data_IF_865684548773
#
_entry.id   IF_865684548773
#
_cell.length_a   1.000
_cell.length_b   1.000
_cell.length_c   1.000
_cell.angle_alpha   90.00
_cell.angle_beta   90.00
_cell.angle_gamma   90.00
#
_symmetry.space_group_name_H-M   'P 1'
#
loop_
_entity.id
_entity.type
_entity.pdbx_description
1 polymer ?
#
# COMPACT_ATOMS: atom_id res chain seq x y z
N UNK A 1 -46.90 21.54 46.73
CA UNK A 1 -46.70 21.74 44.85
C UNK A 1 -44.77 22.76 45.38
N UNK A 2 -44.52 23.31 46.79
CA UNK A 2 -43.12 23.44 47.50
C UNK A 2 -42.12 22.08 47.52
N UNK A 3 -42.45 21.21 47.69
CA UNK A 3 -41.38 20.53 47.95
C UNK A 3 -40.24 20.07 46.77
N UNK A 4 -40.77 19.83 45.66
CA UNK A 4 -40.39 19.75 44.33
C UNK A 4 -38.96 21.09 44.12
N UNK A 5 -40.16 22.22 43.99
CA UNK A 5 -39.41 23.36 43.72
C UNK A 5 -37.77 23.65 44.54
N UNK A 6 -37.93 23.71 45.90
CA UNK A 6 -37.10 23.39 47.50
C UNK A 6 -35.59 22.49 46.54
N UNK A 7 -36.52 21.29 46.22
CA UNK A 7 -35.28 19.97 45.54
C UNK A 7 -34.34 20.87 44.48
N UNK A 8 -34.99 21.48 43.55
CA UNK A 8 -34.29 22.38 42.45
C UNK A 8 -33.72 23.20 42.84
N UNK A 9 -33.96 24.09 44.18
CA UNK A 9 -32.89 24.98 44.78
C UNK A 9 -32.02 24.71 45.35
N UNK A 10 -31.95 23.54 45.93
CA UNK A 10 -31.13 22.76 47.02
C UNK A 10 -29.63 23.17 46.73
N UNK A 11 -28.31 23.22 47.57
CA UNK A 11 -27.23 23.05 47.13
C UNK A 11 -26.70 21.90 46.63
N UNK A 12 -27.53 20.74 46.89
CA UNK A 12 -27.38 19.20 46.00
C UNK A 12 -27.56 19.39 44.59
N UNK A 13 -28.65 19.96 44.65
CA UNK A 13 -28.67 19.96 43.16
C UNK A 13 -27.85 21.03 41.97
N UNK A 14 -27.32 21.76 42.81
CA UNK A 14 -25.99 22.69 41.90
C UNK A 14 -25.33 21.88 41.86
N UNK A 15 -24.81 21.02 43.06
CA UNK A 15 -23.34 20.80 42.83
C UNK A 15 -23.23 19.33 41.92
N UNK A 16 -24.31 18.60 42.16
CA UNK A 16 -24.72 17.47 41.02
C UNK A 16 -24.69 18.26 39.18
N UNK A 17 -25.22 19.10 39.03
CA UNK A 17 -25.07 20.19 37.98
C UNK A 17 -23.81 20.28 37.60
N UNK A 18 -23.11 20.59 38.31
CA UNK A 18 -21.51 21.24 38.40
C UNK A 18 -20.67 19.80 38.22
N UNK A 19 -20.92 18.72 39.11
CA UNK A 19 -20.24 17.06 38.48
C UNK A 19 -20.86 16.80 36.73
N UNK A 20 -22.09 17.00 36.60
CA UNK A 20 -22.37 16.66 35.29
C UNK A 20 -21.65 17.56 34.10
N UNK A 21 -21.55 19.02 34.42
CA UNK A 21 -20.88 19.74 33.63
C UNK A 21 -19.29 18.95 33.56
N UNK A 22 -18.40 18.93 34.89
CA UNK A 22 -17.27 18.79 34.75
C UNK A 22 -17.04 17.40 33.98
N UNK A 23 -17.96 16.39 33.87
CA UNK A 23 -17.55 15.16 33.25
C UNK A 23 -17.88 15.52 32.20
N UNK A 24 -18.93 15.92 31.57
CA UNK A 24 -19.43 16.20 30.05
C UNK A 24 -18.08 16.43 29.47
N UNK A 25 -17.39 18.18 30.14
CA UNK A 25 -16.71 18.74 29.57
C UNK A 25 -15.01 18.08 29.47
N UNK A 26 -15.52 16.73 30.61
CA UNK A 26 -13.54 15.83 30.54
C UNK A 26 -13.97 15.12 29.09
N UNK A 27 -14.64 14.44 29.25
CA UNK A 27 -15.59 13.64 28.07
C UNK A 27 -15.49 14.17 26.51
N UNK A 28 -16.04 15.73 26.51
CA UNK A 28 -16.05 15.92 25.48
C UNK A 28 -14.26 16.35 24.69
N UNK A 29 -13.52 16.86 25.67
CA UNK A 29 -11.99 16.67 25.69
C UNK A 29 -11.28 15.47 25.38
N UNK A 30 -12.03 14.24 25.96
CA UNK A 30 -11.26 12.85 25.79
C UNK A 30 -11.91 12.72 24.22
N UNK A 31 -13.22 12.87 23.65
CA UNK A 31 -13.58 12.77 22.06
C UNK A 31 -12.81 13.30 21.08
N UNK A 32 -12.60 14.30 21.59
CA UNK A 32 -12.04 15.96 20.73
C UNK A 32 -10.13 14.89 20.74
N UNK A 33 -9.90 14.65 21.96
CA UNK A 33 -7.97 14.11 21.43
C UNK A 33 -8.38 12.60 21.01
N UNK A 34 -9.18 12.12 21.00
CA UNK A 34 -9.57 10.51 20.01
C UNK A 34 -9.84 10.77 18.85
N UNK A 35 -10.12 11.59 18.05
CA UNK A 35 -10.65 11.95 16.58
C UNK A 35 -9.28 12.64 16.38
N UNK A 36 -8.43 13.44 17.49
CA UNK A 36 -6.98 13.70 16.47
C UNK A 36 -6.46 12.30 16.70
N UNK A 37 -6.04 11.98 17.62
CA UNK A 37 -4.77 10.89 17.40
C UNK A 37 -5.68 9.97 16.52
N UNK A 38 -6.70 9.20 16.45
CA UNK A 38 -7.44 7.86 15.02
C UNK A 38 -7.23 9.31 14.02
N UNK A 39 -7.35 10.51 13.61
CA UNK A 39 -7.03 10.75 12.46
C UNK A 39 -5.80 11.19 11.55
N UNK A 40 -4.91 11.64 12.88
CA UNK A 40 -3.34 11.27 12.56
C UNK A 40 -2.55 9.73 12.11
N UNK A 41 -3.82 8.99 12.35
CA UNK A 41 -3.63 6.99 11.96
C UNK A 41 -3.67 7.41 10.53
N UNK A 42 -4.99 8.21 10.26
CA UNK A 42 -5.71 7.79 8.95
C UNK A 42 -5.02 8.72 7.52
N UNK A 43 -4.69 10.04 8.34
CA UNK A 43 -4.52 11.03 7.16
C UNK A 43 -3.10 11.59 7.24
N UNK A 44 -2.45 11.49 5.81
CA UNK A 44 -1.08 12.03 5.86
C UNK A 44 -0.90 13.95 5.66
N UNK A 45 -2.53 14.19 4.76
CA UNK A 45 -2.37 15.57 5.09
C UNK A 45 -2.57 16.77 5.92
N UNK A 46 -2.12 17.27 6.86
CA UNK A 46 -1.80 18.09 7.51
C UNK A 46 -3.64 18.38 8.04
N UNK A 47 -4.47 19.20 6.55
CA UNK A 47 -4.68 20.15 6.81
C UNK A 47 -6.27 19.34 7.32
N UNK A 48 -6.50 17.80 6.75
CA UNK A 48 -7.59 16.79 6.88
C UNK A 48 -7.96 16.32 8.59
N UNK A 49 -6.52 16.37 8.79
CA UNK A 49 -6.25 15.91 10.73
C UNK A 49 -6.97 17.03 11.11
N UNK A 50 -6.29 18.67 11.41
CA UNK A 50 -6.73 19.94 11.65
C UNK A 50 -8.21 20.47 11.24
N UNK A 51 -8.53 20.03 10.17
CA UNK A 51 -10.22 20.28 10.20
C UNK A 51 -11.22 19.45 10.88
N UNK A 52 -10.92 18.19 11.09
CA UNK A 52 -11.36 17.15 12.04
C UNK A 52 -11.28 17.26 13.36
N UNK A 53 -9.80 17.62 13.82
CA UNK A 53 -9.96 17.79 14.84
C UNK A 53 -10.94 19.16 15.77
N UNK A 54 -10.66 20.23 15.13
CA UNK A 54 -11.16 21.69 14.78
C UNK A 54 -12.51 21.39 14.72
N UNK A 55 -13.16 20.37 14.33
CA UNK A 55 -14.76 20.25 14.07
C UNK A 55 -14.73 19.26 15.18
N UNK A 56 -14.17 18.40 15.99
CA UNK A 56 -14.90 17.90 17.11
C UNK A 56 -14.77 18.86 17.93
N UNK A 57 -13.72 19.70 18.23
CA UNK A 57 -13.58 20.99 19.30
C UNK A 57 -14.71 21.97 19.38
N UNK A 58 -15.19 22.76 17.92
CA UNK A 58 -16.45 23.43 17.51
C UNK A 58 -17.59 23.29 17.78
N UNK A 59 -17.45 21.84 18.11
CA UNK A 59 -19.25 21.32 18.01
C UNK A 59 -19.05 20.06 19.08
N UNK A 60 -19.37 20.77 20.19
CA UNK A 60 -19.05 19.55 21.39
C UNK A 60 -20.02 18.32 21.22
N UNK A 61 -19.46 16.93 21.41
CA UNK A 61 -19.76 15.41 21.07
C UNK A 61 -20.65 15.17 19.74
N UNK A 62 -21.15 16.44 18.85
CA UNK A 62 -21.92 15.80 17.86
C UNK A 62 -20.49 15.89 16.39
N UNK A 63 -19.59 16.82 16.56
CA UNK A 63 -17.90 17.07 15.89
C UNK A 63 -18.13 15.79 15.82
N UNK A 64 -17.75 14.85 17.20
CA UNK A 64 -17.45 13.60 17.18
C UNK A 64 -17.88 12.34 16.35
N UNK A 65 -19.41 12.79 16.63
CA UNK A 65 -19.97 12.06 15.42
C UNK A 65 -20.05 11.96 14.13
N UNK A 66 -20.10 13.27 13.77
CA UNK A 66 -19.96 13.69 12.38
C UNK A 66 -18.43 13.17 11.62
N UNK A 67 -17.53 12.89 12.50
CA UNK A 67 -15.99 12.55 12.18
C UNK A 67 -16.04 10.82 12.29
N UNK A 68 -17.16 10.51 12.67
CA UNK A 68 -17.50 8.77 12.36
C UNK A 68 -17.91 8.58 11.44
N UNK A 69 -18.80 9.70 10.64
CA UNK A 69 -19.31 9.76 9.45
C UNK A 69 -18.12 9.48 8.38
N UNK A 70 -17.78 10.93 8.49
CA UNK A 70 -17.00 11.28 7.52
C UNK A 70 -15.07 10.31 7.64
N UNK A 71 -15.14 9.47 8.28
CA UNK A 71 -14.17 8.57 8.90
C UNK A 71 -13.93 7.59 7.58
N UNK A 72 -12.48 8.05 6.85
CA UNK A 72 -12.18 7.19 5.93
C UNK A 72 -11.55 5.75 5.91
N UNK A 73 -12.19 4.31 5.29
CA UNK A 73 -12.41 3.12 5.77
C UNK A 73 -10.97 2.44 5.26
N UNK A 74 -10.16 3.25 4.79
CA UNK A 74 -8.68 2.44 4.53
C UNK A 74 -7.19 3.47 5.45
N UNK A 75 -6.46 2.52 5.66
CA UNK A 75 -5.37 3.05 6.15
C UNK A 75 -4.44 3.45 5.26
N UNK A 76 -3.39 4.50 5.51
CA UNK A 76 -2.59 5.11 4.24
C UNK A 76 -1.19 3.57 4.12
N UNK A 77 -1.45 3.43 5.56
CA UNK A 77 -0.11 1.96 5.44
C UNK A 77 -0.72 0.91 4.59
N UNK A 78 -2.06 0.65 4.54
CA UNK A 78 -2.92 -0.41 3.68
C UNK A 78 -2.61 -0.01 2.19
N UNK A 79 -2.85 1.01 1.92
CA UNK A 79 -2.29 1.62 0.26
C UNK A 79 -0.95 1.02 -0.22
N UNK A 80 0.34 1.57 0.94
CA UNK A 80 1.14 1.31 0.56
C UNK A 80 1.65 -0.52 0.07
N UNK A 81 1.00 -1.09 1.15
CA UNK A 81 1.82 -2.38 1.16
C UNK A 81 0.95 -3.06 -0.10
N UNK A 82 -0.28 -2.43 -0.77
CA UNK A 82 -0.73 -3.13 -1.69
C UNK A 82 0.13 -2.52 -2.82
N UNK A 83 0.80 -1.50 -2.92
CA UNK A 83 1.87 -1.22 -3.88
C UNK A 83 2.33 -2.24 -3.86
N UNK A 84 3.64 -2.41 -2.95
CA UNK A 84 4.51 -3.22 -2.85
C UNK A 84 4.34 -4.68 -3.30
N UNK A 85 2.81 -4.94 -3.40
CA UNK A 85 2.92 -6.62 -3.31
C UNK A 85 2.75 -6.21 -5.02
N UNK A 86 1.51 -5.29 -5.39
CA UNK A 86 1.26 -4.94 -7.07
C UNK A 86 2.79 -5.05 -7.91
N UNK A 87 3.37 -4.42 -7.22
CA UNK A 87 4.97 -4.40 -7.71
C UNK A 87 5.90 -5.78 -7.93
N UNK A 88 5.95 -6.16 -6.49
CA UNK A 88 6.45 -7.52 -6.25
C UNK A 88 5.65 -8.48 -7.61
N UNK A 89 4.39 -8.49 -7.41
CA UNK A 89 3.67 -9.34 -8.60
C UNK A 89 4.25 -8.82 -10.23
N UNK A 90 4.08 -7.27 -10.67
CA UNK A 90 4.71 -7.11 -11.67
C UNK A 90 6.70 -7.64 -12.05
N UNK A 91 7.28 -7.54 -10.91
CA UNK A 91 8.32 -7.90 -11.27
C UNK A 91 8.56 -9.62 -11.29
N UNK A 92 7.73 -10.58 -10.96
CA UNK A 92 7.22 -12.24 -11.35
C UNK A 92 7.25 -12.46 -12.78
N UNK A 93 6.32 -11.26 -12.83
CA UNK A 93 6.03 -10.94 -14.56
C UNK A 93 6.81 -10.53 -15.91
N UNK A 94 7.84 -10.14 -15.31
CA UNK A 94 8.92 -9.57 -16.36
C UNK A 94 9.59 -10.88 -17.31
N UNK A 95 8.86 -11.70 -18.17
CA UNK A 95 9.29 -12.99 -18.51
C UNK A 95 10.03 -12.20 -19.87
N UNK A 96 10.83 -12.90 -20.27
CA UNK A 96 11.83 -12.41 -21.04
C UNK A 96 10.50 -12.45 -22.62
N UNK A 97 10.79 -11.08 -23.10
CA UNK A 97 9.72 -10.86 -24.58
C UNK A 97 10.41 -11.11 -25.59
N UNK A 98 9.20 -11.47 -26.27
CA UNK A 98 10.31 -11.72 -27.82
C UNK A 98 10.72 -10.37 -28.45
N UNK A 99 12.04 -10.37 -29.05
CA UNK A 99 12.11 -8.97 -29.95
C UNK A 99 11.77 -8.77 -30.92
N UNK A 100 11.09 -9.54 -31.80
CA UNK A 100 10.31 -9.56 -33.14
C UNK A 100 8.96 -9.74 -32.86
N UNK A 101 8.14 -10.10 -31.72
CA UNK A 101 6.43 -10.47 -31.72
C UNK A 101 6.12 -10.10 -30.48
N UNK A 102 7.10 -9.52 -29.60
CA UNK A 102 7.02 -8.73 -28.02
C UNK A 102 5.89 -9.69 -27.02
N UNK A 103 5.76 -11.07 -27.42
CA UNK A 103 5.16 -11.94 -26.89
C UNK A 103 5.85 -12.29 -25.96
N UNK A 104 5.10 -12.77 -24.48
CA UNK A 104 5.80 -12.99 -23.41
C UNK A 104 6.31 -14.18 -23.47
N UNK A 105 7.74 -14.59 -22.71
CA UNK A 105 8.07 -16.10 -23.69
C UNK A 105 8.77 -16.56 -21.97
N UNK A 106 9.02 -18.01 -21.76
CA UNK A 106 8.84 -18.58 -20.54
C UNK A 106 10.76 -18.57 -20.70
N UNK A 107 10.96 -18.91 -19.89
CA UNK A 107 12.52 -19.02 -19.14
C UNK A 107 13.48 -20.10 -19.92
N UNK A 108 12.74 -20.90 -20.07
CA UNK A 108 12.89 -22.38 -20.65
C UNK A 108 12.50 -22.79 -22.70
N UNK A 109 11.87 -21.20 -22.64
CA UNK A 109 10.98 -21.27 -24.37
C UNK A 109 12.79 -21.24 -25.28
N UNK A 110 12.84 -22.48 -26.42
CA UNK A 110 13.87 -22.28 -27.33
C UNK A 110 13.71 -21.08 -28.49
N UNK A 111 12.43 -21.51 -28.88
CA UNK A 111 11.72 -20.88 -30.00
C UNK A 111 10.09 -20.12 -29.36
N UNK A 112 10.17 -18.79 -30.03
CA UNK A 112 8.71 -18.53 -29.86
C UNK A 112 7.63 -18.85 -30.23
N UNK A 113 6.49 -19.64 -29.67
CA UNK A 113 5.44 -19.78 -30.23
C UNK A 113 4.57 -19.76 -30.98
N UNK A 114 4.70 -17.92 -31.37
CA UNK A 114 3.86 -16.90 -31.53
C UNK A 114 4.67 -16.42 -33.22
N UNK A 115 5.73 -16.49 -33.11
CA UNK A 115 6.25 -16.00 -34.33
C UNK A 115 7.62 -16.72 -34.68
N UNK A 116 7.82 -18.15 -33.89
CA UNK A 116 8.76 -18.92 -34.88
C UNK A 116 10.14 -18.33 -34.25
N UNK A 117 10.36 -17.34 -34.12
CA UNK A 117 11.76 -16.82 -33.70
C UNK A 117 12.90 -17.59 -32.50
N UNK A 118 13.88 -18.24 -33.13
CA UNK A 118 14.61 -18.43 -32.19
C UNK A 118 15.05 -18.01 -31.11
N UNK A 119 14.71 -18.26 -29.84
CA UNK A 119 14.99 -17.00 -28.91
C UNK A 119 16.32 -17.52 -27.88
N UNK A 120 16.97 -19.14 -27.75
CA UNK A 120 17.92 -19.19 -26.97
C UNK A 120 18.55 -21.01 -27.92
N UNK A 121 19.48 -21.02 -27.78
CA UNK A 121 20.11 -22.16 -28.25
C UNK A 121 20.22 -22.88 -27.25
N UNK A 122 19.78 -24.43 -27.65
CA UNK A 122 19.98 -25.74 -26.51
C UNK A 122 22.20 -25.82 -26.36
N UNK A 123 21.98 -25.84 -24.92
CA UNK A 123 23.59 -26.26 -24.61
C UNK A 123 24.12 -27.69 -25.32
N UNK A 124 25.49 -27.95 -25.89
CA UNK A 124 25.86 -28.95 -26.42
C UNK A 124 25.87 -30.22 -25.69
N UNK A 125 26.26 -30.08 -23.96
CA UNK A 125 26.37 -31.14 -23.71
C UNK A 125 25.47 -31.56 -22.34
N UNK A 126 24.37 -30.73 -22.19
CA UNK A 126 23.64 -30.87 -21.49
C UNK A 126 21.59 -30.67 -21.59
N UNK A 127 21.62 -30.36 -22.88
CA UNK A 127 20.82 -29.88 -23.94
C UNK A 127 19.61 -28.58 -22.99
N UNK A 128 19.74 -28.50 -22.07
CA UNK A 128 19.58 -27.26 -21.69
C UNK A 128 19.31 -25.72 -22.35
N UNK A 129 18.25 -24.95 -21.93
CA UNK A 129 18.35 -24.13 -22.73
C UNK A 129 19.35 -22.82 -22.41
N UNK A 130 19.88 -22.05 -23.40
CA UNK A 130 21.19 -21.11 -23.01
C UNK A 130 20.75 -19.93 -23.36
N UNK A 131 21.02 -19.14 -22.34
CA UNK A 131 21.23 -17.59 -22.38
C UNK A 131 22.35 -17.08 -23.40
N UNK A 132 21.88 -16.38 -24.81
CA UNK A 132 22.93 -15.91 -25.80
C UNK A 132 23.66 -14.91 -25.16
N UNK A 133 23.81 -14.13 -24.21
CA UNK A 133 24.39 -13.56 -23.25
C UNK A 133 25.54 -14.39 -22.66
N UNK A 134 25.50 -15.60 -22.33
CA UNK A 134 26.26 -16.38 -21.49
C UNK A 134 27.38 -16.96 -21.63
N UNK A 135 28.81 -16.70 -21.23
CA UNK A 135 30.02 -17.09 -21.59
C UNK A 135 30.07 -19.30 -21.10
N UNK A 136 29.30 -19.51 -20.34
CA UNK A 136 29.84 -20.77 -20.21
C UNK A 136 27.96 -21.21 -19.08
N UNK A 137 27.96 -22.77 -19.85
CA UNK A 137 26.95 -22.97 -19.07
C UNK A 137 26.65 -23.16 -17.50
N UNK A 138 25.88 -22.54 -16.76
CA UNK A 138 25.35 -22.71 -15.30
C UNK A 138 25.37 -24.20 -15.12
N UNK A 139 24.68 -25.24 -15.97
CA UNK A 139 24.24 -26.19 -14.86
C UNK A 139 25.15 -27.39 -15.43
N UNK A 140 26.32 -27.23 -16.40
CA UNK A 140 27.37 -28.19 -16.89
C UNK A 140 28.56 -27.79 -17.16
N UNK A 141 28.45 -26.55 -16.61
CA UNK A 141 30.02 -25.62 -16.67
C UNK A 141 30.68 -25.90 -18.04
N UNK A 142 30.09 -26.11 -19.24
CA UNK A 142 30.55 -26.27 -20.68
C UNK A 142 30.42 -25.05 -21.46
N UNK A 143 31.45 -24.64 -21.94
CA UNK A 143 31.31 -24.26 -23.10
C UNK A 143 30.28 -23.44 -23.80
N UNK A 144 29.73 -21.93 -23.98
CA UNK A 144 28.73 -21.70 -24.64
C UNK A 144 29.03 -21.52 -26.36
N UNK A 145 27.88 -21.68 -26.80
CA UNK A 145 28.06 -22.07 -28.15
C UNK A 145 28.50 -20.80 -28.76
N UNK A 146 29.02 -20.97 -29.86
CA UNK A 146 30.28 -19.43 -30.65
C UNK A 146 29.47 -18.63 -30.95
N UNK A 147 28.29 -18.87 -31.23
CA UNK A 147 26.75 -17.77 -32.24
C UNK A 147 26.68 -16.73 -31.17
N UNK A 148 26.53 -17.37 -29.46
CA UNK A 148 26.32 -16.52 -28.36
C UNK A 148 27.22 -15.08 -28.60
N UNK A 149 28.47 -15.07 -28.71
CA UNK A 149 29.37 -13.95 -28.56
C UNK A 149 29.17 -12.62 -29.74
N UNK A 150 28.71 -13.47 -30.49
CA UNK A 150 28.41 -12.23 -31.83
C UNK A 150 27.25 -11.62 -31.60
N UNK A 151 26.06 -11.67 -30.98
CA UNK A 151 25.01 -11.19 -30.73
C UNK A 151 25.10 -9.72 -29.64
N UNK A 152 26.16 -10.15 -28.80
CA UNK A 152 26.87 -8.67 -27.71
C UNK A 152 28.20 -7.95 -28.32
N UNK A 153 28.50 -8.36 -29.51
CA UNK A 153 29.20 -7.29 -30.19
C UNK A 153 28.48 -6.18 -30.78
N UNK A 154 27.41 -6.50 -31.60
CA UNK A 154 26.23 -5.88 -32.20
C UNK A 154 25.78 -5.00 -31.64
N UNK A 155 25.14 -5.60 -30.26
CA UNK A 155 24.86 -4.36 -29.14
C UNK A 155 25.66 -3.34 -28.59
N UNK A 156 26.48 -4.05 -28.46
CA UNK A 156 27.65 -3.03 -28.02
C UNK A 156 28.32 -1.66 -28.93
N UNK A 157 28.03 -2.20 -30.32
CA UNK A 157 28.91 -0.93 -31.38
C UNK A 157 27.60 0.27 -31.97
N UNK A 158 25.90 -0.20 -31.22
CA UNK A 158 25.12 0.55 -30.83
C UNK A 158 24.86 2.01 -29.92
#
# INVERSE_FOLDING_TARGET
MNAVSDFFGSTAWTVALVIIQVFAVALWLALAYWVYQDSRRRFENAGAITGSTVLALAIPFLGALIYLFIRPPEYLTDAHDRELEKLALEAQVEGLRCPECESVVGPKFLVCPMCTTPLREPCRRCSEPLDPSWRVCPYCAGPASPSASSFSEEIRIS
#
